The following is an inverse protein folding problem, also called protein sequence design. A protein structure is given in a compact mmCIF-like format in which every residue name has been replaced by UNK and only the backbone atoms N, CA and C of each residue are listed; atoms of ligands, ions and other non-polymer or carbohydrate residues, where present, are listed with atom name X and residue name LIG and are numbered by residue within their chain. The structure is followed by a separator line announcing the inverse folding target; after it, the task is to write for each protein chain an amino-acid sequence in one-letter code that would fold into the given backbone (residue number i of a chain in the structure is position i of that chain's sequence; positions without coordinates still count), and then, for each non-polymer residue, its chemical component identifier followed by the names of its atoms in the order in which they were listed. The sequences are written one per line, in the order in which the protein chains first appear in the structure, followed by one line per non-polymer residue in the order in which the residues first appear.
data_IF_620967294532
#
_entry.id   IF_620967294532
#
_cell.length_a   1.000
_cell.length_b   1.000
_cell.length_c   1.000
_cell.angle_alpha   90.00
_cell.angle_beta   90.00
_cell.angle_gamma   90.00
#
_symmetry.space_group_name_H-M   'P 1'
#
loop_
_entity.id
_entity.type
_entity.pdbx_description
1 polymer ?
#
# COMPACT_ATOMS: atom_id res chain seq x y z
N UNK A 1 -45.83 18.05 16.92
CA UNK A 1 -45.62 18.84 15.79
C UNK A 1 -44.46 19.91 15.79
N UNK A 2 -44.28 20.45 16.83
CA UNK A 2 -42.69 21.56 16.67
C UNK A 2 -41.67 20.72 16.60
N UNK A 3 -41.74 19.23 17.11
CA UNK A 3 -40.54 18.46 17.31
C UNK A 3 -40.13 17.83 16.03
N UNK A 4 -40.73 17.61 15.05
CA UNK A 4 -41.24 17.21 14.17
C UNK A 4 -40.24 18.05 13.09
N UNK A 5 -40.92 19.54 13.19
CA UNK A 5 -40.33 20.42 12.37
C UNK A 5 -38.86 20.78 12.33
N UNK A 6 -38.62 20.54 14.01
CA UNK A 6 -37.34 21.08 14.32
C UNK A 6 -36.03 19.95 14.00
N UNK A 7 -36.24 18.18 13.57
CA UNK A 7 -35.72 17.54 12.87
C UNK A 7 -35.17 17.64 11.33
N UNK A 8 -36.96 18.03 10.76
CA UNK A 8 -36.84 18.16 9.82
C UNK A 8 -35.58 19.28 9.37
N UNK A 9 -35.65 20.39 9.90
CA UNK A 9 -35.02 21.45 9.65
C UNK A 9 -33.43 21.01 10.01
N UNK A 10 -32.86 20.15 10.65
CA UNK A 10 -31.66 20.11 11.08
C UNK A 10 -31.36 18.58 10.03
N UNK A 11 -32.13 17.78 9.35
CA UNK A 11 -31.52 17.06 8.56
C UNK A 11 -31.01 17.87 7.21
N UNK A 12 -32.21 18.88 6.72
CA UNK A 12 -32.53 19.53 5.65
C UNK A 12 -30.95 20.49 5.69
N UNK A 13 -30.34 20.85 7.03
CA UNK A 13 -28.99 21.89 7.24
C UNK A 13 -27.80 20.82 6.57
N UNK A 14 -28.21 19.25 6.97
CA UNK A 14 -27.10 18.41 7.12
C UNK A 14 -26.76 18.42 5.53
N UNK A 15 -28.04 18.30 4.73
CA UNK A 15 -27.92 18.14 2.74
C UNK A 15 -27.90 19.88 2.05
N UNK A 16 -27.56 21.04 2.94
CA UNK A 16 -27.00 22.05 2.53
C UNK A 16 -25.53 22.34 1.98
N UNK A 17 -24.95 21.42 2.51
CA UNK A 17 -23.38 20.88 2.34
C UNK A 17 -23.02 20.34 1.39
N UNK A 18 -23.87 20.30 0.16
CA UNK A 18 -23.59 19.61 -1.24
C UNK A 18 -22.79 20.72 -1.61
N UNK A 19 -21.76 21.22 -1.57
CA UNK A 19 -20.56 21.75 -2.84
C UNK A 19 -20.53 20.81 -3.76
N UNK A 20 -20.98 21.23 -5.02
CA UNK A 20 -20.44 20.59 -6.55
C UNK A 20 -19.03 20.41 -6.45
N UNK A 21 -18.72 19.45 -5.98
CA UNK A 21 -16.76 18.98 -6.56
C UNK A 21 -16.74 19.45 -7.88
N UNK A 22 -15.76 20.51 -7.50
CA UNK A 22 -14.80 21.11 -9.06
C UNK A 22 -14.16 19.98 -9.88
N UNK A 23 -14.19 20.03 -11.26
CA UNK A 23 -13.67 18.95 -11.60
C UNK A 23 -12.84 19.87 -12.60
N UNK A 24 -11.68 18.95 -12.79
CA UNK A 24 -10.42 19.45 -13.77
C UNK A 24 -10.32 18.68 -14.90
N UNK A 25 -10.91 18.23 -15.70
CA UNK A 25 -10.22 17.29 -17.10
C UNK A 25 -9.09 17.63 -17.54
N UNK A 26 -8.48 16.97 -18.01
CA UNK A 26 -6.83 17.03 -17.98
C UNK A 26 -6.04 16.11 -19.10
N UNK A 27 -5.86 16.80 -20.66
CA UNK A 27 -5.85 15.35 -21.51
C UNK A 27 -4.48 16.16 -21.76
N UNK A 28 -3.63 15.03 -22.56
CA UNK A 28 -2.23 15.59 -23.45
C UNK A 28 -2.47 14.43 -24.45
N UNK A 29 -1.44 15.13 -25.38
CA UNK A 29 -1.51 14.99 -27.07
C UNK A 29 0.07 14.90 -26.94
N UNK A 30 1.00 13.87 -26.98
CA UNK A 30 0.34 12.50 -26.89
C UNK A 30 -0.67 12.22 -25.57
N UNK A 31 -1.29 10.79 -25.26
CA UNK A 31 -1.33 10.41 -23.88
C UNK A 31 -0.74 9.86 -23.18
N UNK A 32 -1.33 9.92 -21.76
CA UNK A 32 -0.58 9.02 -20.87
C UNK A 32 0.73 9.63 -20.28
N UNK A 33 0.68 11.14 -19.89
CA UNK A 33 1.48 12.32 -19.44
C UNK A 33 0.74 12.08 -17.64
N UNK A 34 2.04 11.70 -16.95
CA UNK A 34 2.00 11.80 -15.38
C UNK A 34 1.20 13.05 -14.94
N UNK A 35 0.65 13.02 -14.01
CA UNK A 35 -0.14 14.85 -13.80
C UNK A 35 0.21 14.87 -12.42
N UNK A 36 1.08 15.60 -11.69
CA UNK A 36 1.21 15.98 -10.18
C UNK A 36 0.65 17.42 -10.09
N UNK A 37 -0.31 17.14 -8.74
CA UNK A 37 -1.40 18.63 -8.36
C UNK A 37 0.06 19.14 -6.99
N UNK A 38 -0.33 20.45 -6.76
CA UNK A 38 0.18 21.46 -5.99
C UNK A 38 1.26 21.84 -5.40
N UNK A 39 2.37 21.11 -6.61
CA UNK A 39 3.57 21.56 -6.32
C UNK A 39 4.57 21.66 -8.19
N UNK A 40 5.12 22.75 -7.91
CA UNK A 40 6.34 23.02 -9.55
C UNK A 40 7.21 22.20 -9.68
N UNK A 41 7.45 21.45 -8.97
CA UNK A 41 8.83 20.16 -8.70
C UNK A 41 8.89 19.16 -8.18
N UNK A 42 7.42 18.33 -8.46
CA UNK A 42 7.34 17.11 -7.85
C UNK A 42 8.54 16.43 -7.73
N UNK A 43 8.59 15.49 -7.12
CA UNK A 43 9.88 14.13 -7.20
C UNK A 43 9.12 13.29 -8.12
N UNK A 44 9.54 13.14 -9.26
CA UNK A 44 8.97 12.56 -10.95
C UNK A 44 9.20 11.08 -10.41
N UNK A 45 10.08 10.35 -9.20
CA UNK A 45 10.63 9.06 -8.88
C UNK A 45 9.47 8.66 -7.88
N UNK A 46 8.40 9.18 -7.45
CA UNK A 46 7.31 9.04 -7.25
C UNK A 46 6.21 8.89 -7.80
N UNK A 47 5.30 8.12 -7.20
CA UNK A 47 3.90 7.62 -8.29
C UNK A 47 2.95 9.48 -8.52
N UNK A 48 2.58 9.43 -9.60
CA UNK A 48 1.54 10.85 -9.88
C UNK A 48 0.00 10.77 -9.54
N UNK A 49 0.05 11.71 -9.61
CA UNK A 49 -1.62 11.73 -8.66
C UNK A 49 -2.86 10.97 -9.73
N UNK A 50 -2.24 11.63 -11.15
CA UNK A 50 -3.42 10.94 -12.02
C UNK A 50 -2.47 10.77 -13.50
N UNK A 51 -3.15 9.86 -14.04
CA UNK A 51 -2.28 9.63 -15.50
C UNK A 51 -3.32 10.32 -16.74
N UNK A 52 -3.31 11.11 -17.50
CA UNK A 52 -3.60 11.71 -18.36
C UNK A 52 -4.26 10.73 -19.70
N UNK A 53 -6.11 10.75 -19.78
CA UNK A 53 -6.85 11.26 -19.73
C UNK A 53 -7.18 11.44 -18.22
N UNK A 54 -7.34 12.10 -17.94
CA UNK A 54 -8.02 12.52 -16.26
C UNK A 54 -8.78 13.41 -15.45
N UNK A 55 -9.98 13.21 -14.80
CA UNK A 55 -10.73 14.41 -14.04
C UNK A 55 -9.94 14.38 -12.58
N UNK A 56 -9.46 15.61 -12.51
CA UNK A 56 -8.73 15.69 -11.54
C UNK A 56 -9.76 16.23 -10.34
N UNK A 57 -9.60 15.77 -9.15
CA UNK A 57 -10.66 16.56 -8.18
C UNK A 57 -9.69 17.80 -7.51
N UNK A 58 -10.46 18.50 -7.28
CA UNK A 58 -10.18 19.41 -7.02
C UNK A 58 -10.55 19.90 -5.14
N UNK A 59 -9.56 19.88 -4.66
CA UNK A 59 -9.63 20.36 -2.87
C UNK A 59 -10.49 21.11 -2.64
N UNK A 60 -11.16 21.19 -1.75
CA UNK A 60 -11.69 22.24 -1.03
C UNK A 60 -10.96 23.65 -0.78
N UNK A 61 -9.85 23.24 -0.24
CA UNK A 61 -8.73 24.64 -0.20
C UNK A 61 -8.37 25.28 -1.88
N UNK A 62 -8.10 24.41 -2.65
CA UNK A 62 -7.85 24.69 -3.91
C UNK A 62 -9.19 25.52 -4.87
N UNK A 63 -10.27 24.81 -4.24
CA UNK A 63 -11.61 24.91 -5.00
C UNK A 63 -11.99 26.81 -4.54
N UNK A 64 -11.57 26.90 -3.27
CA UNK A 64 -11.26 28.21 -2.36
C UNK A 64 -10.55 29.32 -2.81
N UNK A 65 -9.35 28.94 -3.66
CA UNK A 65 -8.16 29.57 -4.13
C UNK A 65 -8.44 29.81 -5.51
N UNK A 66 -9.50 29.14 -6.44
CA UNK A 66 -10.10 28.61 -7.45
C UNK A 66 -8.98 28.89 -8.70
N UNK A 67 -7.89 28.46 -8.35
CA UNK A 67 -6.26 27.70 -9.05
C UNK A 67 -5.98 26.08 -9.05
N UNK A 68 -5.70 25.35 -9.47
CA UNK A 68 -5.02 24.24 -9.42
C UNK A 68 -3.45 24.22 -10.54
N UNK A 69 -2.25 23.73 -9.43
CA UNK A 69 -0.87 23.87 -9.60
C UNK A 69 -1.27 22.44 -10.31
N UNK A 70 -0.11 22.12 -11.85
CA UNK A 70 -0.10 21.08 -12.15
C UNK A 70 0.71 21.02 -13.05
N UNK A 71 1.59 19.90 -12.73
CA UNK A 71 3.13 19.43 -13.19
C UNK A 71 2.93 18.09 -14.07
N UNK A 72 3.02 18.27 -15.44
CA UNK A 72 3.20 17.55 -16.71
C UNK A 72 3.85 16.82 -16.82
N UNK A 73 4.27 15.59 -16.79
CA UNK A 73 5.80 14.84 -16.84
C UNK A 73 5.18 13.64 -18.06
N UNK A 74 6.16 13.34 -18.97
CA UNK A 74 6.28 12.20 -19.94
C UNK A 74 7.72 11.67 -20.18
N UNK A 75 8.24 10.54 -20.34
CA UNK A 75 9.42 10.79 -20.87
C UNK A 75 9.75 11.03 -22.40
N UNK A 76 10.45 11.46 -23.18
CA UNK A 76 11.07 11.77 -24.27
C UNK A 76 10.10 13.19 -24.95
N UNK A 77 9.43 14.28 -23.68
CA UNK A 77 8.94 15.10 -23.92
C UNK A 77 9.39 16.32 -22.55
N UNK A 78 9.09 17.40 -23.15
CA UNK A 78 9.44 18.86 -22.20
C UNK A 78 8.27 18.91 -20.92
N UNK A 79 9.00 19.07 -19.74
CA UNK A 79 8.27 18.92 -18.38
C UNK A 79 7.70 20.02 -18.52
N UNK A 80 6.38 19.98 -18.19
CA UNK A 80 5.50 21.53 -18.27
C UNK A 80 4.69 22.16 -17.01
N UNK A 81 4.85 22.71 -16.41
CA UNK A 81 3.58 23.33 -15.33
C UNK A 81 2.65 24.43 -15.73
N UNK A 82 1.54 23.82 -14.94
CA UNK A 82 0.82 24.67 -15.49
C UNK A 82 -0.34 25.74 -14.22
N UNK A 83 -0.41 26.47 -14.39
CA UNK A 83 -1.58 27.13 -13.44
C UNK A 83 -2.73 27.46 -14.31
N UNK A 84 -3.65 26.83 -13.22
CA UNK A 84 -5.13 26.69 -14.01
C UNK A 84 -5.83 27.67 -13.16
N UNK A 85 -6.92 28.63 -13.07
CA UNK A 85 -7.39 29.25 -13.14
C UNK A 85 -8.83 28.80 -13.76
N UNK A 86 -9.77 28.12 -12.45
CA UNK A 86 -11.11 27.45 -12.62
C UNK A 86 -11.95 27.88 -12.88
N UNK A 87 -12.93 27.79 -13.55
CA UNK A 87 -14.41 28.32 -13.69
C UNK A 87 -15.52 28.40 -12.86
N UNK A 88 -16.13 28.72 -11.97
CA UNK A 88 -16.69 28.83 -10.93
C UNK A 88 -17.85 28.46 -10.80
N UNK A 89 -18.41 27.57 -12.16
CA UNK A 89 -18.92 27.14 -12.77
C UNK A 89 -19.51 25.89 -12.89
N UNK A 90 -18.54 25.07 -13.74
CA UNK A 90 -19.01 23.97 -14.58
C UNK A 90 -17.33 23.19 -14.23
N UNK A 91 -17.37 21.86 -15.13
CA UNK A 91 -15.97 21.00 -15.25
C UNK A 91 -15.27 21.81 -16.07
N UNK A 92 -14.20 22.23 -15.87
CA UNK A 92 -12.89 22.59 -16.72
C UNK A 92 -12.43 21.71 -17.38
N UNK A 93 -12.03 22.22 -18.96
CA UNK A 93 -11.39 21.02 -19.41
C UNK A 93 -9.72 21.94 -20.19
N UNK A 94 -8.80 21.17 -20.10
CA UNK A 94 -7.43 21.66 -20.17
C UNK A 94 -6.69 20.64 -21.31
N UNK A 95 -6.67 20.75 -22.42
CA UNK A 95 -5.72 19.52 -23.66
C UNK A 95 -4.66 20.60 -24.13
N UNK A 96 -3.80 19.78 -23.82
CA UNK A 96 -1.75 20.16 -23.45
C UNK A 96 -1.40 19.37 -24.43
N UNK A 97 -0.77 20.12 -25.53
CA UNK A 97 -0.12 19.71 -26.60
C UNK A 97 1.34 19.37 -26.26
N UNK A 98 2.14 18.16 -25.90
CA UNK A 98 3.06 17.57 -25.42
C UNK A 98 4.50 17.95 -26.13
N UNK A 99 5.48 19.28 -26.10
CA UNK A 99 6.62 19.42 -27.27
C UNK A 99 7.58 18.18 -26.71
N UNK A 100 8.28 17.12 -27.79
CA UNK A 100 8.86 16.28 -27.89
C UNK A 100 10.35 17.18 -27.47
N UNK A 101 11.44 16.57 -26.70
CA UNK A 101 12.74 16.84 -26.11
C UNK A 101 13.56 15.89 -27.24
N UNK A 102 14.72 16.33 -27.58
CA UNK A 102 15.95 16.03 -28.31
C UNK A 102 17.29 15.62 -27.58
N UNK A 103 17.28 15.91 -26.44
CA UNK A 103 18.39 16.57 -25.77
C UNK A 103 18.97 14.72 -25.10
N UNK A 104 19.26 14.20 -25.04
CA UNK A 104 19.79 12.80 -25.05
C UNK A 104 20.11 12.88 -23.43
N UNK A 105 20.66 13.69 -22.96
CA UNK A 105 20.87 13.85 -21.59
C UNK A 105 19.80 13.90 -20.73
N UNK A 106 18.81 14.38 -21.16
CA UNK A 106 17.34 14.74 -20.34
C UNK A 106 16.69 13.66 -20.89
N UNK A 107 16.56 12.93 -21.86
CA UNK A 107 15.94 11.43 -22.32
C UNK A 107 16.33 10.66 -21.18
N UNK A 108 17.46 10.88 -21.31
CA UNK A 108 18.75 9.46 -20.19
C UNK A 108 17.95 9.95 -18.63
N UNK A 109 17.67 10.90 -18.12
CA UNK A 109 17.82 11.24 -16.66
C UNK A 109 16.33 10.93 -16.69
N UNK A 110 15.56 11.40 -17.75
CA UNK A 110 13.83 11.04 -17.84
C UNK A 110 14.24 9.25 -17.65
N UNK A 111 14.56 9.10 -18.09
CA UNK A 111 14.28 7.12 -18.15
C UNK A 111 14.91 6.57 -17.21
N UNK A 112 15.68 7.17 -16.22
CA UNK A 112 16.49 7.14 -15.59
C UNK A 112 15.53 7.01 -13.83
N UNK A 113 14.78 8.52 -13.63
CA UNK A 113 13.68 8.60 -13.25
C UNK A 113 12.84 7.49 -13.23
N UNK A 114 12.18 7.33 -14.36
CA UNK A 114 11.04 6.35 -14.71
C UNK A 114 11.70 4.81 -13.86
N UNK A 115 12.62 4.26 -14.73
CA UNK A 115 13.32 3.06 -13.82
C UNK A 115 13.20 3.21 -12.43
N UNK A 116 13.86 4.11 -11.75
CA UNK A 116 13.46 4.30 -10.15
C UNK A 116 12.22 4.43 -9.86
N UNK A 117 11.17 4.77 -10.23
CA UNK A 117 9.76 4.97 -9.94
C UNK A 117 9.58 2.91 -9.78
N UNK A 118 10.06 2.51 -10.77
CA UNK A 118 9.66 1.46 -11.35
C UNK A 118 10.06 0.37 -9.66
N UNK A 119 11.66 1.05 -9.54
CA UNK A 119 12.29 -0.27 -8.20
C UNK A 119 11.28 0.48 -6.92
N UNK A 120 11.11 1.23 -7.30
CA UNK A 120 10.40 1.96 -5.97
C UNK A 120 9.01 1.74 -5.49
N UNK A 121 8.39 1.35 -6.55
CA UNK A 121 6.77 0.27 -6.32
C UNK A 121 7.05 -1.08 -6.38
N UNK A 122 8.06 -1.58 -7.08
CA UNK A 122 8.64 -2.76 -6.76
C UNK A 122 9.03 -3.33 -5.28
N UNK A 123 9.65 -2.78 -4.77
CA UNK A 123 10.57 -2.85 -3.37
C UNK A 123 9.19 -2.47 -2.60
N UNK A 124 8.75 -1.88 -2.54
CA UNK A 124 7.27 -1.72 -1.65
C UNK A 124 5.81 -2.64 -1.69
N UNK A 125 6.15 -3.29 -3.39
CA UNK A 125 5.26 -4.64 -3.44
C UNK A 125 5.67 -5.61 -2.62
N UNK A 126 7.44 -5.75 -2.47
CA UNK A 126 8.20 -6.93 -1.83
C UNK A 126 7.81 -6.62 -0.32
N UNK A 127 7.85 -5.63 0.00
CA UNK A 127 7.88 -5.17 1.61
C UNK A 127 6.44 -5.63 2.16
N UNK A 128 4.95 -5.37 1.27
CA UNK A 128 4.27 -5.83 1.53
C UNK A 128 3.91 -7.32 1.27
N UNK A 129 4.52 -7.78 0.62
CA UNK A 129 4.54 -9.58 0.08
C UNK A 129 5.23 -10.01 1.21
N UNK A 130 6.24 -9.47 2.04
CA UNK A 130 7.38 -10.39 3.00
C UNK A 130 6.02 -10.38 4.28
N UNK A 131 5.11 -10.15 4.51
CA UNK A 131 4.20 -9.69 5.63
C UNK A 131 3.59 -11.15 6.12
N UNK A 132 3.38 -12.07 4.54
CA UNK A 132 2.52 -13.10 4.69
C UNK A 132 3.63 -14.10 5.12
N UNK A 133 5.01 -14.36 4.46
CA UNK A 133 5.61 -15.22 5.43
C UNK A 133 6.17 -15.00 6.73
N UNK A 134 6.19 -13.41 7.16
CA UNK A 134 6.22 -13.56 8.82
C UNK A 134 5.11 -13.62 9.75
N UNK A 135 4.10 -13.61 9.15
CA UNK A 135 3.33 -14.31 9.76
C UNK A 135 2.55 -15.47 10.22
N UNK A 136 2.91 -16.02 9.13
CA UNK A 136 3.02 -17.61 8.68
C UNK A 136 3.85 -17.79 10.01
N UNK A 137 5.14 -17.63 9.94
CA UNK A 137 6.19 -17.96 11.06
C UNK A 137 5.57 -17.60 12.43
N UNK A 138 5.01 -16.84 12.62
CA UNK A 138 4.64 -16.17 13.80
C UNK A 138 3.35 -17.17 14.73
N UNK A 139 2.50 -17.62 13.29
CA UNK A 139 1.56 -18.63 13.87
C UNK A 139 2.34 -19.96 13.87
N UNK A 140 3.16 -20.55 13.52
CA UNK A 140 4.09 -21.78 13.40
C UNK A 140 4.85 -21.51 14.31
N UNK A 141 5.66 -19.98 15.12
CA UNK A 141 6.02 -20.26 16.31
C UNK A 141 5.68 -20.22 17.75
N UNK A 142 4.09 -20.07 17.70
CA UNK A 142 3.14 -19.80 18.49
C UNK A 142 2.63 -21.30 18.60
N UNK A 143 2.52 -22.17 17.91
CA UNK A 143 2.16 -23.76 17.52
C UNK A 143 3.52 -24.43 18.25
N UNK A 144 4.71 -23.62 17.79
CA UNK A 144 5.57 -25.07 18.68
C UNK A 144 6.17 -24.24 19.50
N UNK A 145 5.70 -23.45 20.63
CA UNK A 145 5.68 -23.16 21.63
C UNK A 145 4.68 -24.15 22.27
N UNK A 146 3.55 -23.72 22.14
CA UNK A 146 2.41 -24.79 23.13
C UNK A 146 2.82 -26.33 22.47
N UNK A 147 3.14 -27.22 21.64
CA UNK A 147 3.32 -28.25 21.72
C UNK A 147 4.74 -28.42 22.23
N UNK A 148 5.87 -27.97 22.75
CA UNK A 148 6.77 -27.77 23.65
C UNK A 148 6.09 -28.35 25.07
N UNK A 149 5.35 -27.02 25.29
CA UNK A 149 4.62 -26.87 26.54
C UNK A 149 3.57 -28.50 26.99
N UNK A 150 3.25 -28.73 25.58
CA UNK A 150 2.63 -29.97 25.71
C UNK A 150 3.34 -31.15 26.25
N UNK A 151 4.29 -31.59 25.35
CA UNK A 151 5.42 -32.31 25.20
C UNK A 151 6.14 -32.43 26.77
N UNK A 152 6.28 -31.18 27.23
CA UNK A 152 6.63 -31.07 28.39
C UNK A 152 6.05 -31.79 29.98
N UNK A 153 4.37 -31.60 29.68
CA UNK A 153 3.80 -31.65 29.96
C UNK A 153 3.57 -33.37 30.07
N UNK A 154 3.72 -33.98 29.18
CA UNK A 154 3.01 -35.40 28.78
C UNK A 154 4.83 -36.39 29.47
N UNK A 155 5.86 -35.65 29.30
CA UNK A 155 7.16 -36.20 29.92
C UNK A 155 6.93 -35.76 30.97
N UNK A 156 6.53 -35.16 31.77
CA UNK A 156 6.16 -35.14 33.64
C UNK A 156 5.29 -36.18 34.02
N UNK A 157 4.19 -36.30 33.07
CA UNK A 157 3.49 -37.57 33.53
C UNK A 157 4.22 -38.80 33.69
N UNK A 158 5.12 -39.02 32.14
CA UNK A 158 5.52 -40.47 32.25
C UNK A 158 7.10 -40.74 33.40
N UNK A 159 7.57 -39.71 33.82
CA UNK A 159 8.16 -39.57 34.44
C UNK A 159 7.66 -39.93 36.08
N UNK A 160 6.55 -39.52 36.25
CA UNK A 160 6.02 -39.88 37.66
C UNK A 160 5.00 -41.30 37.97
N UNK A 161 4.98 -41.83 36.38
CA UNK A 161 4.12 -42.85 36.36
C UNK A 161 5.03 -44.45 36.56
N UNK A 162 4.86 -45.35 37.74
CA UNK A 162 5.86 -45.92 37.87
C UNK A 162 5.26 -47.34 37.33
N UNK A 163 4.35 -47.42 36.46
CA UNK A 163 3.53 -48.81 35.89
C UNK A 163 3.32 -48.49 34.64
N UNK A 164 3.69 -49.56 33.59
CA UNK A 164 3.30 -49.64 32.33
C UNK A 164 1.56 -50.03 31.93
N UNK A 165 1.17 -48.87 32.10
CA UNK A 165 -0.57 -49.17 31.39
C UNK A 165 -0.89 -48.51 30.47
N UNK A 166 -2.20 -48.45 30.15
CA UNK A 166 -2.98 -47.62 28.66
C UNK A 166 -2.37 -45.98 28.87
N UNK A 167 -2.34 -45.70 29.98
CA UNK A 167 -2.38 -44.72 30.17
C UNK A 167 -0.94 -43.87 29.88
N UNK A 168 -0.03 -44.70 30.05
CA UNK A 168 1.52 -44.63 30.09
C UNK A 168 1.62 -44.61 28.10
N UNK A 169 1.30 -45.71 27.37
CA UNK A 169 1.57 -45.39 26.42
C UNK A 169 0.48 -44.41 25.47
N UNK A 170 -0.77 -44.28 26.25
CA UNK A 170 -1.11 -42.77 25.68
C UNK A 170 -0.23 -41.33 25.63
N UNK A 171 0.30 -41.42 26.85
CA UNK A 171 1.23 -39.97 27.67
C UNK A 171 2.64 -40.49 26.07
N UNK A 172 3.16 -41.54 26.21
CA UNK A 172 3.94 -41.50 25.14
C UNK A 172 3.64 -41.27 23.79
N UNK A 173 2.74 -41.53 23.62
CA UNK A 173 2.30 -41.42 21.96
C UNK A 173 2.69 -39.75 21.98
N UNK A 174 1.67 -39.29 22.67
CA UNK A 174 1.48 -37.74 22.89
C UNK A 174 2.51 -37.25 22.99
N UNK A 175 3.70 -37.17 23.53
CA UNK A 175 4.78 -37.00 23.35
C UNK A 175 5.64 -36.98 22.19
N UNK A 176 5.51 -38.07 21.78
CA UNK A 176 5.88 -38.43 20.28
C UNK A 176 5.55 -37.25 19.04
N UNK A 177 3.84 -37.45 19.19
CA UNK A 177 3.37 -36.39 18.38
C UNK A 177 3.62 -34.89 18.39
N UNK A 178 3.41 -34.80 19.89
CA UNK A 178 3.24 -33.16 20.02
C UNK A 178 4.84 -32.64 19.99
N UNK A 179 6.39 -33.58 19.80
CA UNK A 179 7.51 -33.17 19.53
C UNK A 179 7.75 -33.30 18.11
N UNK A 180 6.98 -34.06 17.53
CA UNK A 180 7.46 -34.25 15.51
C UNK A 180 6.43 -32.77 15.31
N UNK A 181 5.28 -32.49 15.42
CA UNK A 181 4.28 -31.27 15.74
C UNK A 181 5.01 -30.13 15.48
N UNK A 182 5.93 -29.66 16.59
CA UNK A 182 6.67 -28.88 17.38
C UNK A 182 7.89 -28.75 16.25
N UNK A 183 8.48 -29.72 15.74
CA UNK A 183 10.06 -29.79 14.66
C UNK A 183 9.21 -29.37 13.35
N UNK A 184 8.06 -29.52 13.08
CA UNK A 184 7.78 -29.30 11.85
C UNK A 184 7.18 -27.54 11.84
N UNK A 185 6.41 -26.99 13.00
CA UNK A 185 6.23 -25.94 13.20
C UNK A 185 7.87 -25.09 13.03
N UNK A 186 8.49 -25.68 14.27
CA UNK A 186 9.67 -24.98 13.89
C UNK A 186 10.62 -24.69 12.71
N UNK A 187 10.58 -25.92 11.79
CA UNK A 187 11.30 -26.00 10.40
C UNK A 187 10.37 -24.43 9.61
N UNK A 188 9.23 -24.67 9.69
CA UNK A 188 8.11 -23.61 9.02
C UNK A 188 8.47 -21.98 9.55
N UNK A 189 8.89 -21.67 11.29
CA UNK A 189 9.32 -20.67 11.54
C UNK A 189 10.35 -20.08 11.17
N UNK A 190 11.47 -20.92 11.31
CA UNK A 190 12.69 -20.61 10.58
C UNK A 190 12.36 -20.20 8.71
N UNK A 191 12.07 -21.12 8.37
CA UNK A 191 11.76 -20.75 7.41
C UNK A 191 10.89 -19.35 6.61
N UNK A 192 9.87 -19.40 7.30
CA UNK A 192 9.35 -18.17 7.16
C UNK A 192 10.02 -16.46 7.77
N UNK A 193 10.30 -17.03 8.52
CA UNK A 193 11.15 -15.43 9.23
C UNK A 193 12.49 -15.38 8.12
N UNK A 194 12.81 -16.29 7.91
CA UNK A 194 14.11 -16.11 7.06
C UNK A 194 13.60 -15.47 5.41
N UNK A 195 12.49 -16.17 4.85
CA UNK A 195 12.24 -15.41 3.69
C UNK A 195 11.76 -13.98 3.77
N UNK A 196 10.64 -14.22 4.58
CA UNK A 196 9.77 -13.28 5.32
C UNK A 196 11.06 -11.74 4.99
N UNK A 197 12.65 -12.20 5.90
CA UNK A 197 12.91 -11.15 6.65
C UNK A 197 13.98 -10.98 5.36
N UNK A 198 14.23 -11.60 4.20
CA UNK A 198 15.20 -11.45 3.46
C UNK A 198 14.21 -10.22 2.22
N UNK A 199 12.68 -10.76 1.85
CA UNK A 199 11.72 -10.04 0.94
C UNK A 199 11.48 -8.70 1.60
N UNK A 200 11.61 -8.77 2.88
CA UNK A 200 11.33 -7.13 3.72
C UNK A 200 12.61 -6.35 3.53
N UNK A 201 13.54 -7.14 3.21
CA UNK A 201 15.15 -6.20 3.24
C UNK A 201 15.29 -5.87 1.97
N UNK A 202 15.15 -6.94 0.97
CA UNK A 202 15.17 -6.02 -0.61
C UNK A 202 14.23 -5.20 -1.10
N UNK A 203 13.19 -5.16 -0.54
CA UNK A 203 11.96 -4.57 -0.79
C UNK A 203 12.59 -2.88 0.12
N UNK A 204 13.28 -3.21 1.45
CA UNK A 204 13.35 -1.96 1.78
C UNK A 204 14.65 -0.84 1.07
N UNK A 205 15.32 -1.62 0.60
CA UNK A 205 16.28 -1.25 -0.40
C UNK A 205 15.55 -1.17 -1.20
N UNK A 206 14.97 -1.21 -2.35
CA UNK A 206 14.24 -1.12 -3.72
C UNK A 206 13.49 0.01 -3.02
N UNK A 207 13.28 0.51 -1.90
CA UNK A 207 11.82 0.96 -2.16
C UNK A 207 12.33 2.71 -1.43
N UNK A 208 13.98 2.93 -1.29
CA UNK A 208 14.34 4.08 -0.69
C UNK A 208 16.35 3.82 -0.96
#
# INVERSE_FOLDING_TARGET
MKTILSTLLVILALFTGAHAQKLLHVSTIPSNADIYIGTSRPDLADKPDYVSSAFVSVSEEQALMGEVLLHLFRPEFTDTTIRVTLSPKDTSYLIVSLHPTYDDNLIKEQNDIVAKRGRRSFGYKMMIGSAIPLFVSGIAGAVTYYQISRAEDAKKTLEKTRIHSQSYENAKQDFRDSRDKAKTARKTTIAGLATGATLLTLGFILSF
#
